data_IF_929137531607
#
_entry.id   IF_929137531607
#
_cell.length_a   1.000
_cell.length_b   1.000
_cell.length_c   1.000
_cell.angle_alpha   90.00
_cell.angle_beta   90.00
_cell.angle_gamma   90.00
#
_symmetry.space_group_name_H-M   'P 1'
#
loop_
_entity.id
_entity.type
_entity.pdbx_description
1 polymer ?
#
# COMPACT_ATOMS: atom_id res chain seq x y z
N UNK A 1 -17.70 -9.92 -43.31
CA UNK A 1 -18.40 -10.84 -42.60
C UNK A 1 -17.31 -11.20 -41.56
N UNK A 2 -17.67 -11.32 -39.56
CA UNK A 2 -17.12 -11.71 -39.14
C UNK A 2 -16.99 -13.16 -39.15
N UNK A 3 -15.75 -13.84 -39.09
CA UNK A 3 -15.61 -15.50 -39.04
C UNK A 3 -16.13 -16.09 -37.53
N UNK A 4 -17.17 -16.22 -37.40
CA UNK A 4 -17.65 -16.64 -35.59
C UNK A 4 -16.48 -17.57 -34.87
N UNK A 5 -16.08 -17.18 -33.79
CA UNK A 5 -15.42 -18.48 -33.17
C UNK A 5 -15.86 -19.89 -32.85
N UNK A 6 -15.19 -20.81 -32.67
CA UNK A 6 -15.54 -21.89 -31.52
C UNK A 6 -16.47 -21.78 -30.75
N UNK A 7 -15.77 -20.96 -29.74
CA UNK A 7 -16.63 -20.26 -28.30
C UNK A 7 -18.01 -19.47 -28.85
N UNK A 8 -17.93 -19.23 -29.61
CA UNK A 8 -19.26 -18.07 -29.93
C UNK A 8 -20.11 -19.13 -30.51
N UNK A 9 -19.46 -20.29 -30.91
CA UNK A 9 -20.82 -21.59 -31.46
C UNK A 9 -21.23 -22.17 -30.34
N UNK A 10 -20.09 -22.57 -29.84
CA UNK A 10 -20.81 -23.23 -28.20
C UNK A 10 -21.64 -22.32 -27.30
N UNK A 11 -21.40 -21.04 -27.03
CA UNK A 11 -22.35 -19.92 -26.61
C UNK A 11 -23.75 -20.44 -27.09
N UNK A 12 -23.83 -19.90 -28.54
CA UNK A 12 -25.49 -19.88 -28.81
C UNK A 12 -26.11 -21.52 -28.79
N UNK A 13 -25.16 -22.85 -28.86
CA UNK A 13 -25.51 -24.18 -28.70
C UNK A 13 -26.37 -24.19 -27.02
N UNK A 14 -25.21 -23.37 -25.96
CA UNK A 14 -25.86 -23.57 -24.81
C UNK A 14 -27.18 -22.59 -24.29
N UNK A 15 -27.20 -21.74 -25.29
CA UNK A 15 -28.34 -21.01 -24.68
C UNK A 15 -29.47 -21.39 -25.61
N UNK A 16 -29.85 -21.75 -26.71
CA UNK A 16 -30.73 -22.70 -27.27
C UNK A 16 -31.23 -23.60 -26.60
N UNK A 17 -30.30 -24.47 -25.47
CA UNK A 17 -30.22 -26.04 -25.17
C UNK A 17 -30.79 -25.18 -23.86
N UNK A 18 -30.77 -23.93 -23.21
CA UNK A 18 -31.46 -23.28 -22.23
C UNK A 18 -32.62 -22.61 -21.83
N UNK A 19 -32.89 -22.48 -23.64
CA UNK A 19 -34.36 -21.64 -23.86
C UNK A 19 -35.24 -23.10 -24.25
N UNK A 20 -34.45 -24.28 -24.77
CA UNK A 20 -35.35 -25.50 -24.33
C UNK A 20 -36.18 -26.11 -23.40
N UNK A 21 -34.97 -25.43 -22.28
CA UNK A 21 -35.17 -25.95 -20.94
C UNK A 21 -35.76 -25.36 -19.90
N UNK A 22 -36.24 -24.07 -20.39
CA UNK A 22 -37.02 -23.06 -19.83
C UNK A 22 -38.33 -23.14 -20.84
N UNK A 23 -38.66 -23.95 -21.96
CA UNK A 23 -39.69 -24.20 -22.43
C UNK A 23 -40.12 -25.99 -22.41
N UNK A 24 -39.70 -26.53 -21.39
CA UNK A 24 -39.84 -28.14 -20.88
C UNK A 24 -39.98 -28.61 -22.31
N UNK A 25 -39.06 -28.41 -23.29
CA UNK A 25 -38.81 -29.29 -24.58
C UNK A 25 -37.57 -29.72 -24.57
N UNK A 26 -36.66 -29.84 -23.60
CA UNK A 26 -35.47 -30.47 -23.21
C UNK A 26 -35.54 -32.71 -23.93
N UNK A 27 -35.22 -33.05 -24.99
CA UNK A 27 -34.97 -34.52 -25.12
C UNK A 27 -33.83 -34.63 -23.97
N UNK A 28 -33.70 -36.30 -23.74
CA UNK A 28 -32.82 -36.60 -23.00
C UNK A 28 -31.46 -36.50 -23.14
N UNK A 29 -31.13 -36.87 -24.28
CA UNK A 29 -29.97 -36.46 -25.13
C UNK A 29 -29.48 -35.22 -24.47
N UNK A 30 -30.38 -33.69 -25.15
CA UNK A 30 -29.94 -32.53 -24.80
C UNK A 30 -29.89 -31.93 -23.32
N UNK A 31 -30.30 -33.11 -22.17
CA UNK A 31 -29.89 -32.86 -21.15
C UNK A 31 -28.91 -33.20 -20.82
N UNK A 32 -28.43 -34.40 -21.27
CA UNK A 32 -26.97 -35.08 -20.61
C UNK A 32 -26.02 -34.23 -21.75
N UNK A 33 -26.64 -33.42 -22.38
CA UNK A 33 -25.87 -32.32 -23.32
C UNK A 33 -25.69 -31.12 -22.52
N UNK A 34 -26.14 -30.47 -22.13
CA UNK A 34 -26.33 -29.23 -21.23
C UNK A 34 -26.11 -29.45 -20.23
N UNK A 35 -25.93 -30.59 -18.73
CA UNK A 35 -25.27 -30.85 -18.03
C UNK A 35 -23.83 -31.27 -18.44
N UNK A 36 -23.27 -31.60 -19.23
CA UNK A 36 -22.22 -31.46 -19.74
C UNK A 36 -21.81 -29.95 -19.55
N UNK A 37 -22.11 -29.33 -20.19
CA UNK A 37 -21.72 -27.74 -21.19
C UNK A 37 -21.62 -27.13 -19.54
N UNK A 38 -23.03 -27.03 -18.46
CA UNK A 38 -22.70 -26.67 -17.73
C UNK A 38 -21.63 -27.23 -16.18
N UNK A 39 -21.54 -28.47 -16.47
CA UNK A 39 -20.06 -28.99 -15.89
C UNK A 39 -18.91 -28.30 -16.04
N UNK A 40 -18.45 -28.33 -17.41
CA UNK A 40 -17.26 -27.92 -17.82
C UNK A 40 -16.93 -26.51 -17.69
N UNK A 41 -18.31 -25.57 -17.85
CA UNK A 41 -18.06 -24.07 -17.31
C UNK A 41 -17.71 -23.95 -15.68
N UNK A 42 -18.53 -24.74 -14.76
CA UNK A 42 -18.43 -24.65 -13.42
C UNK A 42 -17.10 -24.83 -13.09
N UNK A 43 -16.60 -26.34 -14.04
CA UNK A 43 -15.05 -26.67 -13.49
C UNK A 43 -14.36 -25.31 -13.89
N UNK A 44 -13.88 -24.68 -14.94
CA UNK A 44 -13.44 -23.42 -15.86
C UNK A 44 -13.36 -22.11 -15.15
N UNK A 45 -14.86 -21.82 -13.91
CA UNK A 45 -15.24 -20.97 -13.13
C UNK A 45 -14.33 -21.27 -12.08
N UNK A 46 -14.12 -22.83 -11.16
CA UNK A 46 -13.65 -22.57 -10.04
C UNK A 46 -12.08 -22.76 -10.17
N UNK A 47 -11.60 -23.12 -11.95
CA UNK A 47 -10.14 -22.85 -11.64
C UNK A 47 -9.50 -21.37 -11.47
N UNK A 48 -10.75 -20.38 -12.62
CA UNK A 48 -10.14 -19.21 -12.79
C UNK A 48 -10.62 -18.71 -11.34
N UNK A 49 -11.41 -18.78 -10.34
CA UNK A 49 -11.60 -18.22 -9.38
C UNK A 49 -10.56 -18.94 -8.14
N UNK A 50 -9.87 -19.45 -8.68
CA UNK A 50 -8.63 -19.86 -7.24
C UNK A 50 -7.77 -19.47 -7.85
N UNK A 51 -7.24 -19.08 -9.15
CA UNK A 51 -6.35 -18.06 -9.83
C UNK A 51 -6.49 -16.45 -8.94
N UNK A 52 -7.77 -16.11 -8.92
CA UNK A 52 -8.14 -14.77 -8.85
C UNK A 52 -7.87 -14.70 -7.42
N UNK A 53 -8.28 -15.57 -6.63
CA UNK A 53 -8.08 -15.71 -5.25
C UNK A 53 -6.88 -16.06 -4.68
N UNK A 54 -5.71 -16.67 -5.66
CA UNK A 54 -4.17 -16.48 -5.22
C UNK A 54 -3.72 -14.92 -5.40
N UNK A 55 -3.98 -14.63 -6.59
CA UNK A 55 -3.40 -13.11 -6.85
C UNK A 55 -4.14 -12.41 -6.13
N UNK A 56 -5.36 -12.09 -5.62
CA UNK A 56 -5.87 -11.11 -4.53
C UNK A 56 -5.17 -11.48 -3.49
N UNK A 57 -5.02 -12.92 -2.98
CA UNK A 57 -4.02 -12.55 -1.52
C UNK A 57 -2.41 -12.41 -1.97
N UNK A 58 -1.89 -12.47 -3.31
CA UNK A 58 -0.45 -12.04 -3.39
C UNK A 58 -0.23 -10.69 -3.08
N UNK A 59 -1.85 -10.40 -3.56
CA UNK A 59 -1.50 -8.54 -4.06
C UNK A 59 -1.77 -8.13 -2.30
N UNK A 60 -2.74 -8.83 -1.22
CA UNK A 60 -3.12 -8.25 -0.17
C UNK A 60 -1.36 -8.35 0.89
N UNK A 61 -0.90 -9.35 0.38
CA UNK A 61 0.32 -9.60 1.26
C UNK A 61 1.42 -9.11 0.61
N UNK A 62 1.73 -8.65 -0.55
CA UNK A 62 2.14 -7.13 -0.85
C UNK A 62 2.38 -5.81 -0.02
N UNK A 63 1.21 -6.04 -0.32
CA UNK A 63 0.77 -4.76 0.39
C UNK A 63 1.09 -4.70 1.99
N UNK A 64 0.58 -5.31 2.68
CA UNK A 64 0.57 -5.40 3.89
C UNK A 64 2.23 -5.65 4.25
N UNK A 65 3.13 -5.99 3.43
CA UNK A 65 4.37 -5.66 3.72
C UNK A 65 5.07 -4.64 3.43
N UNK A 66 4.63 -3.62 2.29
CA UNK A 66 4.69 -2.56 2.40
C UNK A 66 4.16 -1.56 3.22
N UNK A 67 3.21 -1.93 3.75
CA UNK A 67 2.30 -0.72 4.83
C UNK A 67 3.46 -0.94 6.39
N UNK A 68 3.54 -2.25 6.41
CA UNK A 68 4.74 -2.35 7.70
C UNK A 68 6.12 -1.82 7.53
N UNK A 69 6.16 -1.79 6.23
CA UNK A 69 7.74 -1.36 6.19
C UNK A 69 7.39 0.41 5.80
N UNK A 70 6.71 0.89 5.81
CA UNK A 70 6.57 2.40 5.82
C UNK A 70 6.37 2.74 6.85
N UNK A 71 5.26 1.88 8.01
CA UNK A 71 5.20 2.32 9.47
C UNK A 71 6.52 2.25 10.14
N UNK A 72 7.23 1.42 10.01
CA UNK A 72 8.19 1.34 10.36
C UNK A 72 9.21 2.56 10.30
N UNK A 73 9.39 2.54 8.35
CA UNK A 73 10.61 4.02 8.27
C UNK A 73 9.24 5.19 8.80
N UNK A 74 8.49 5.66 9.02
CA UNK A 74 7.69 6.45 9.40
C UNK A 74 7.88 6.97 11.46
N UNK A 75 7.72 5.49 12.27
CA UNK A 75 8.77 5.82 13.71
C UNK A 75 9.87 6.01 13.00
N UNK A 76 11.01 5.13 12.43
CA UNK A 76 12.26 6.03 12.54
C UNK A 76 12.85 7.56 12.00
N UNK A 77 11.81 7.84 11.37
CA UNK A 77 11.87 9.47 11.26
C UNK A 77 11.52 9.87 11.58
N UNK A 78 10.26 9.61 12.75
CA UNK A 78 9.91 10.46 13.78
C UNK A 78 10.55 10.43 15.09
N UNK A 79 11.44 9.67 15.38
CA UNK A 79 12.42 9.45 16.30
C UNK A 79 13.37 10.48 16.15
N UNK A 80 14.11 9.92 14.68
CA UNK A 80 15.15 11.58 14.19
C UNK A 80 14.80 12.78 14.66
N UNK A 81 13.49 13.34 14.35
CA UNK A 81 12.84 14.54 13.91
C UNK A 81 12.99 14.72 15.25
N UNK A 82 12.46 14.00 16.62
CA UNK A 82 12.57 14.53 17.78
C UNK A 82 14.26 14.66 18.61
N UNK A 83 14.76 13.89 18.04
CA UNK A 83 16.77 13.61 18.10
C UNK A 83 16.62 15.00 17.49
N UNK A 84 16.83 15.54 16.54
CA UNK A 84 17.25 16.75 15.80
C UNK A 84 16.32 18.31 16.37
N UNK A 85 15.38 18.02 16.95
CA UNK A 85 14.95 18.77 17.47
C UNK A 85 15.24 19.35 19.03
N UNK A 86 15.65 18.49 19.77
CA UNK A 86 16.08 17.97 21.01
C UNK A 86 17.54 18.86 21.11
N UNK A 87 18.74 18.41 19.89
CA UNK A 87 20.09 18.96 19.68
C UNK A 87 20.12 20.17 18.95
N UNK A 88 19.06 20.59 18.68
CA UNK A 88 18.98 22.13 18.36
C UNK A 88 18.45 23.03 19.50
N UNK A 89 17.62 22.51 20.34
CA UNK A 89 17.43 23.29 21.99
C UNK A 89 18.54 23.20 22.71
N UNK A 90 19.16 21.96 22.81
CA UNK A 90 20.40 21.89 23.54
C UNK A 90 21.51 22.94 22.80
N UNK A 91 22.00 23.37 21.63
CA UNK A 91 23.01 24.12 21.21
C UNK A 91 22.15 25.21 21.30
N UNK A 92 20.78 26.22 21.25
CA UNK A 92 20.60 27.52 21.71
C UNK A 92 20.61 27.68 22.87
N UNK A 93 20.52 26.73 23.94
CA UNK A 93 20.91 26.71 25.27
C UNK A 93 22.21 26.90 26.13
N UNK A 94 23.28 26.44 24.82
CA UNK A 94 24.34 25.88 25.06
C UNK A 94 25.12 27.28 24.46
N UNK A 95 24.67 27.93 23.55
CA UNK A 95 24.69 29.59 23.13
C UNK A 95 24.07 30.26 23.78
N UNK A 96 23.08 30.52 24.64
CA UNK A 96 22.54 31.75 25.30
C UNK A 96 23.36 31.23 26.86
N UNK A 97 23.89 30.10 27.14
CA UNK A 97 24.85 30.12 28.15
C UNK A 97 26.14 30.33 27.80
N UNK A 98 26.73 30.50 26.81
CA UNK A 98 27.76 31.04 26.35
C UNK A 98 27.79 32.56 26.22
N UNK A 99 26.95 32.99 25.62
CA UNK A 99 26.76 34.87 25.71
C UNK A 99 26.75 35.22 27.19
N UNK A 100 25.98 34.37 28.36
CA UNK A 100 25.79 34.77 29.38
C UNK A 100 27.57 35.02 30.37
N UNK A 101 27.96 34.01 29.91
CA UNK A 101 29.73 33.65 30.39
C UNK A 101 29.92 34.78 29.16
N UNK A 102 30.11 35.31 28.48
CA UNK A 102 31.23 36.37 27.59
C UNK A 102 30.60 37.65 28.23
N UNK A 103 29.19 37.81 28.44
CA UNK A 103 29.16 39.29 29.39
C UNK A 103 29.26 39.37 30.90
N UNK A 104 29.84 38.14 31.29
CA UNK A 104 30.25 38.46 32.69
C UNK A 104 31.84 38.31 32.77
N UNK A 105 32.57 38.05 31.76
CA UNK A 105 33.62 38.13 31.81
C UNK A 105 34.34 39.43 31.18
N UNK A 106 33.42 40.03 30.22
CA UNK A 106 33.48 41.54 29.97
C UNK A 106 33.21 42.52 31.10
N UNK A 107 31.83 42.00 31.76
CA UNK A 107 31.86 42.88 32.80
C UNK A 107 32.98 42.94 34.25
N UNK A 108 33.47 41.52 34.58
CA UNK A 108 34.82 41.42 35.23
C UNK A 108 35.86 42.40 34.91
N UNK A 109 36.37 42.21 33.49
CA UNK A 109 37.60 42.75 33.05
C UNK A 109 37.01 44.42 32.88
N UNK A 110 35.61 44.85 32.68
CA UNK A 110 35.55 46.38 32.85
C UNK A 110 36.17 46.56 34.10
N UNK A 111 35.13 46.20 34.90
CA UNK A 111 35.71 46.58 36.83
C UNK A 111 37.26 46.88 36.92
N UNK A 112 37.79 45.47 36.16
CA UNK A 112 39.50 45.59 36.58
C UNK A 112 40.47 45.83 35.79
N UNK A 113 39.91 46.96 34.59
CA UNK A 113 41.16 47.60 33.83
C UNK A 113 40.31 48.88 33.79
N UNK A 114 39.37 49.05 33.82
CA UNK A 114 38.62 50.29 33.42
C UNK A 114 38.43 50.45 31.64
N UNK A 115 38.65 49.83 30.63
CA UNK A 115 38.08 49.77 29.87
C UNK A 115 37.59 48.44 29.04
N UNK A 116 37.00 48.87 27.95
CA UNK A 116 35.45 48.01 27.87
C UNK A 116 36.40 47.16 26.56
N UNK A 117 35.69 45.82 26.81
CA UNK A 117 36.31 44.52 26.23
C UNK A 117 35.24 44.28 25.05
N UNK A 118 35.84 44.64 23.53
CA UNK A 118 34.65 44.43 22.99
C UNK A 118 34.18 43.09 22.57
N UNK A 119 32.74 42.60 21.65
CA UNK A 119 32.92 41.34 21.56
C UNK A 119 33.71 40.94 20.35
N UNK A 120 34.15 39.94 20.08
CA UNK A 120 34.68 39.35 18.94
C UNK A 120 33.83 39.11 17.56
#
# INVERSE_FOLDING_TARGET
MRRMTISDRENERFNDLRLKEVGGTLSEAEQVELAAIMQTRLQASDEFLDVVVARVRQTHDNLQQRLSHYQAESEALATLLLQQEQLVSDATQWLTEFDRRNQHIQQIYTQLTGETLLPA
#
